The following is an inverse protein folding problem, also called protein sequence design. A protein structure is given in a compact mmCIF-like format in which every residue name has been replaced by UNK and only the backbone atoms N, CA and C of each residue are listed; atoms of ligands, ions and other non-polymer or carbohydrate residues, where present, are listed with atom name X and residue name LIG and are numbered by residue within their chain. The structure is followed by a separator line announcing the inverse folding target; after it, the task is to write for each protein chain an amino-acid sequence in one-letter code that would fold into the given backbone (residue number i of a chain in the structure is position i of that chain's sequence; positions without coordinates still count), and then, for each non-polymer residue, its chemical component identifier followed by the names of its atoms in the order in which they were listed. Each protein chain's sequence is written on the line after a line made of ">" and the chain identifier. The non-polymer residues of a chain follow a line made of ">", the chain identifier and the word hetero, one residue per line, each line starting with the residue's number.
data_IF_053856856975
#
_entry.id   IF_053856856975
#
_cell.length_a   1.000
_cell.length_b   1.000
_cell.length_c   1.000
_cell.angle_alpha   90.00
_cell.angle_beta   90.00
_cell.angle_gamma   90.00
#
_symmetry.space_group_name_H-M   'P 1'
#
loop_
_entity.id
_entity.type
_entity.pdbx_description
1 polymer ?
#
# COMPACT_ATOMS: atom_id res chain seq x y z
N UNK A 1 29.87 19.09 -13.52
CA UNK A 1 29.06 18.42 -12.30
C UNK A 1 27.83 19.66 -12.30
N UNK A 2 26.45 18.86 -12.24
CA UNK A 2 25.52 19.22 -11.89
C UNK A 2 24.97 19.80 -10.42
N UNK A 3 23.97 20.85 -10.80
CA UNK A 3 23.44 21.60 -9.39
C UNK A 3 21.82 20.99 -9.86
N UNK A 4 21.26 21.44 -8.53
CA UNK A 4 19.96 21.18 -8.31
C UNK A 4 18.93 21.60 -7.20
N UNK A 5 17.87 22.20 -7.33
CA UNK A 5 17.16 22.84 -5.92
C UNK A 5 15.93 22.61 -5.75
N UNK A 6 16.39 22.38 -4.32
CA UNK A 6 15.05 21.50 -3.80
C UNK A 6 13.73 22.51 -3.60
N UNK A 7 12.70 21.54 -4.08
CA UNK A 7 11.80 22.49 -3.60
C UNK A 7 10.34 21.40 -3.48
N UNK A 8 9.65 21.88 -2.40
CA UNK A 8 8.52 21.00 -1.34
C UNK A 8 7.36 21.02 -2.40
N UNK A 9 6.69 19.29 -2.15
CA UNK A 9 5.60 18.79 -2.82
C UNK A 9 4.63 18.56 -2.10
N UNK A 10 3.17 18.16 -2.47
CA UNK A 10 2.62 18.05 -1.61
C UNK A 10 1.85 16.66 -1.43
N UNK A 11 3.08 16.08 -2.42
CA UNK A 11 2.68 13.99 -1.88
C UNK A 11 4.21 14.02 -1.64
N UNK A 12 4.56 12.11 -2.05
CA UNK A 12 5.84 11.87 -1.70
C UNK A 12 6.28 11.53 -2.57
N UNK A 13 8.05 12.16 -2.68
CA UNK A 13 8.71 12.34 -1.52
C UNK A 13 8.08 14.22 -1.45
N UNK A 14 8.19 14.59 -0.43
CA UNK A 14 7.61 15.97 0.24
C UNK A 14 9.24 16.90 -0.18
N UNK A 15 9.87 16.49 -0.48
CA UNK A 15 11.02 17.43 -1.37
C UNK A 15 12.03 16.41 -2.73
N UNK A 16 11.43 17.55 -3.78
CA UNK A 16 12.30 17.18 -4.72
C UNK A 16 13.09 18.05 -5.38
N UNK A 17 13.96 17.16 -6.58
CA UNK A 17 15.32 18.40 -7.05
C UNK A 17 15.08 18.55 -8.29
N UNK A 18 15.24 19.88 -8.99
CA UNK A 18 14.99 20.01 -10.55
C UNK A 18 16.48 20.55 -10.48
N UNK A 19 16.94 20.15 -11.87
CA UNK A 19 18.23 20.78 -12.60
C UNK A 19 17.94 22.37 -12.82
N UNK A 20 18.89 23.24 -12.03
CA UNK A 20 19.02 24.70 -11.77
C UNK A 20 20.31 24.36 -13.01
N UNK A 21 21.26 24.15 -13.10
CA UNK A 21 22.55 24.85 -13.86
C UNK A 21 23.38 23.34 -14.08
N UNK A 22 24.02 23.32 -15.12
CA UNK A 22 24.89 21.86 -15.55
C UNK A 22 26.40 22.17 -15.13
N UNK A 23 26.75 23.60 -14.86
CA UNK A 23 28.26 23.85 -14.08
C UNK A 23 27.59 24.98 -13.07
N UNK A 24 28.97 25.03 -12.53
CA UNK A 24 29.45 26.14 -11.13
C UNK A 24 29.00 27.25 -12.31
N UNK A 25 29.84 27.82 -12.92
CA UNK A 25 29.83 29.08 -13.76
C UNK A 25 28.41 29.88 -14.19
N UNK A 26 27.66 28.44 -14.59
CA UNK A 26 26.31 29.30 -14.95
C UNK A 26 25.12 29.21 -13.60
N UNK A 27 25.61 28.68 -12.17
CA UNK A 27 25.13 28.67 -11.52
C UNK A 27 25.20 30.11 -10.71
N UNK A 28 26.65 30.78 -10.60
CA UNK A 28 26.87 32.00 -10.15
C UNK A 28 26.71 32.81 -10.95
N UNK A 29 26.01 32.74 -12.28
CA UNK A 29 25.20 33.63 -13.27
C UNK A 29 24.26 33.79 -13.13
N UNK A 30 23.45 32.46 -12.50
CA UNK A 30 22.19 32.59 -11.96
C UNK A 30 22.15 33.25 -10.73
N UNK A 31 22.86 33.74 -9.77
CA UNK A 31 23.33 33.95 -8.27
C UNK A 31 22.44 33.18 -6.84
N UNK A 32 22.86 32.03 -7.62
CA UNK A 32 22.40 30.87 -6.62
C UNK A 32 23.18 30.00 -6.18
N UNK A 33 24.79 30.51 -5.95
CA UNK A 33 25.73 29.41 -5.18
C UNK A 33 26.08 30.07 -4.12
N UNK A 34 24.99 30.88 -3.31
CA UNK A 34 25.15 31.03 -1.87
C UNK A 34 23.61 30.14 -1.70
N UNK A 35 22.77 29.59 -2.59
CA UNK A 35 21.27 29.55 -2.12
C UNK A 35 21.65 28.05 -1.48
N UNK A 36 20.95 28.02 -0.17
CA UNK A 36 20.90 27.04 0.76
C UNK A 36 20.13 26.05 0.54
N UNK A 37 19.07 25.64 -0.96
CA UNK A 37 18.47 24.79 -1.46
C UNK A 37 18.73 24.19 -2.20
N UNK A 38 20.22 24.62 -2.82
CA UNK A 38 21.09 23.87 -4.00
C UNK A 38 22.27 23.12 -3.38
N UNK A 39 21.84 22.12 -4.19
CA UNK A 39 22.99 20.85 -4.13
C UNK A 39 23.11 20.33 -5.13
N UNK A 40 24.73 19.27 -5.19
CA UNK A 40 25.52 18.82 -6.31
C UNK A 40 24.76 17.92 -6.71
N UNK A 41 24.72 17.99 -7.94
CA UNK A 41 24.93 15.68 -8.56
C UNK A 41 24.99 14.75 -7.35
N UNK A 42 26.51 14.79 -7.23
CA UNK A 42 26.99 13.79 -5.69
C UNK A 42 26.21 13.62 -5.17
N UNK A 43 25.56 14.62 -4.12
CA UNK A 43 24.86 14.72 -3.29
C UNK A 43 23.49 13.70 -3.22
N UNK A 44 23.30 13.65 -4.30
CA UNK A 44 21.85 13.25 -5.21
C UNK A 44 21.99 11.47 -5.56
N UNK A 45 23.28 11.14 -5.68
CA UNK A 45 23.85 9.83 -6.42
C UNK A 45 24.90 9.27 -6.12
N UNK A 46 25.56 9.79 -4.76
CA UNK A 46 26.77 9.23 -4.92
C UNK A 46 26.72 9.12 -3.08
N UNK A 47 26.30 7.63 -2.41
CA UNK A 47 26.08 7.18 -0.96
C UNK A 47 27.41 7.55 -0.42
N UNK A 48 28.52 7.91 -0.98
CA UNK A 48 30.13 8.26 0.27
C UNK A 48 30.00 9.31 -0.36
N UNK A 49 29.41 10.11 -0.79
CA UNK A 49 28.96 11.85 -0.30
C UNK A 49 28.84 12.06 0.96
N UNK A 50 29.46 13.25 1.79
CA UNK A 50 29.27 13.41 3.34
C UNK A 50 27.82 14.07 3.12
N UNK A 51 27.61 14.69 2.05
CA UNK A 51 26.65 15.40 2.31
C UNK A 51 24.97 14.77 1.49
N UNK A 52 25.47 13.18 0.91
CA UNK A 52 24.43 12.15 0.57
C UNK A 52 23.14 12.70 1.01
N UNK A 53 22.06 12.80 -0.30
CA UNK A 53 20.62 12.60 0.04
C UNK A 53 20.08 11.10 -0.10
N UNK A 54 19.70 10.64 1.35
CA UNK A 54 18.96 9.48 1.23
C UNK A 54 17.56 9.30 0.96
N UNK A 55 17.23 8.84 0.49
CA UNK A 55 15.06 8.85 0.39
C UNK A 55 15.39 7.15 0.72
N UNK A 56 14.68 6.95 1.35
CA UNK A 56 13.74 5.58 2.29
C UNK A 56 12.52 5.81 2.64
N UNK A 57 11.74 4.36 1.67
CA UNK A 57 10.19 4.17 0.66
C UNK A 57 9.63 5.44 0.98
N UNK A 58 10.55 6.51 -0.13
CA UNK A 58 10.08 7.55 -1.15
C UNK A 58 9.91 8.13 0.01
N UNK A 59 10.54 8.51 1.11
CA UNK A 59 10.52 9.89 1.94
C UNK A 59 12.02 9.81 1.64
N UNK A 60 12.08 11.51 1.87
CA UNK A 60 13.45 12.51 1.75
C UNK A 60 13.87 12.45 2.92
N UNK A 61 14.98 12.13 3.52
CA UNK A 61 15.84 12.33 4.33
C UNK A 61 15.77 13.84 5.08
N UNK A 62 15.47 14.64 4.11
CA UNK A 62 15.80 16.54 3.55
C UNK A 62 14.58 17.05 3.96
N UNK A 63 14.84 18.39 4.69
CA UNK A 63 12.99 19.01 4.39
C UNK A 63 13.72 20.35 3.98
N UNK A 64 12.64 20.59 3.95
CA UNK A 64 12.96 22.41 3.69
C UNK A 64 12.26 23.08 4.98
N UNK A 65 12.96 24.12 5.47
CA UNK A 65 12.95 23.96 7.14
C UNK A 65 13.40 25.78 6.89
N UNK A 66 12.51 26.83 7.36
CA UNK A 66 12.72 28.31 7.62
C UNK A 66 13.54 28.80 6.19
N UNK A 67 13.55 28.34 4.90
CA UNK A 67 14.86 28.78 4.00
C UNK A 67 15.99 27.39 3.83
N UNK A 68 15.64 26.79 4.85
CA UNK A 68 17.14 25.79 4.29
C UNK A 68 16.92 24.58 4.68
N UNK A 69 17.79 23.98 3.98
CA UNK A 69 17.55 22.31 3.60
C UNK A 69 18.33 21.68 4.69
N UNK A 70 17.68 20.86 5.52
CA UNK A 70 18.18 20.76 6.65
C UNK A 70 17.73 19.08 6.96
N UNK A 71 17.95 18.44 7.86
CA UNK A 71 18.28 16.99 8.30
C UNK A 71 16.25 16.83 8.77
N UNK A 72 15.79 15.80 8.26
CA UNK A 72 14.35 15.70 8.56
C UNK A 72 13.91 14.99 10.00
N UNK A 73 13.71 15.63 11.00
CA UNK A 73 13.39 14.71 12.39
C UNK A 73 12.99 13.29 12.33
N UNK A 74 13.64 12.45 13.21
CA UNK A 74 13.65 11.02 13.06
C UNK A 74 12.28 10.46 13.44
N UNK A 75 11.64 11.47 14.57
CA UNK A 75 10.15 11.08 14.45
C UNK A 75 9.34 11.46 13.20
N UNK A 76 9.37 12.31 13.02
CA UNK A 76 8.45 12.69 10.86
C UNK A 76 9.27 11.50 10.26
N UNK A 77 10.25 11.02 10.20
CA UNK A 77 10.75 9.45 9.22
C UNK A 77 9.44 8.66 9.57
N UNK A 78 9.55 8.26 11.17
CA UNK A 78 8.55 7.43 11.47
C UNK A 78 7.43 7.31 11.50
N UNK A 79 6.63 8.50 11.34
CA UNK A 79 5.63 8.74 11.25
C UNK A 79 5.16 8.83 10.03
N UNK A 80 5.87 9.22 8.86
CA UNK A 80 5.67 8.79 7.35
C UNK A 80 5.88 7.37 7.16
N UNK A 81 6.94 6.61 7.95
CA UNK A 81 6.56 5.08 7.55
C UNK A 81 5.95 4.89 8.19
N UNK A 82 5.24 4.76 9.23
CA UNK A 82 3.72 4.03 9.35
C UNK A 82 2.20 4.52 8.74
N UNK A 83 2.39 5.48 8.43
CA UNK A 83 1.20 5.97 7.26
C UNK A 83 2.04 5.28 5.78
N UNK A 84 2.84 5.08 5.68
CA UNK A 84 3.37 4.10 4.09
C UNK A 84 2.59 3.03 4.19
N UNK A 85 2.95 2.31 5.85
CA UNK A 85 2.73 0.88 5.83
C UNK A 85 0.91 0.94 6.02
N UNK A 86 0.33 1.54 6.49
CA UNK A 86 -1.13 1.80 6.75
C UNK A 86 -1.75 2.23 5.34
N UNK A 87 -0.96 2.46 4.43
CA UNK A 87 -1.92 2.78 3.24
C UNK A 87 -1.27 1.64 2.61
N UNK A 88 -0.11 0.77 2.46
CA UNK A 88 -0.10 -0.43 1.64
C UNK A 88 -1.28 -1.25 2.43
N UNK A 89 -1.24 -1.72 4.08
CA UNK A 89 -2.13 -2.43 4.45
C UNK A 89 -4.13 -2.57 3.52
N UNK A 90 -4.07 -0.86 3.60
CA UNK A 90 -5.42 -0.82 3.03
C UNK A 90 -5.46 -1.14 1.68
N UNK A 91 -4.35 -0.91 1.07
CA UNK A 91 -4.48 -1.27 -0.70
C UNK A 91 -4.92 -2.87 -0.90
N UNK A 92 -3.60 -3.36 0.37
CA UNK A 92 -3.76 -4.86 0.48
C UNK A 92 -5.38 -5.32 0.73
N UNK A 93 -5.65 -5.17 1.55
CA UNK A 93 -7.40 -5.01 1.94
C UNK A 93 -7.96 -4.80 1.18
N UNK A 94 -8.13 -4.05 0.04
CA UNK A 94 -8.76 -3.43 -0.81
C UNK A 94 -8.72 -4.52 -2.10
N UNK A 95 -7.67 -4.88 -2.48
CA UNK A 95 -7.42 -6.01 -3.45
C UNK A 95 -7.63 -7.05 -2.81
N UNK A 96 -7.36 -7.63 -1.93
CA UNK A 96 -8.17 -9.08 -1.12
C UNK A 96 -9.95 -8.82 -1.19
N UNK A 97 -10.44 -7.64 -1.12
CA UNK A 97 -12.27 -8.20 -1.30
C UNK A 97 -12.65 -7.75 -2.80
N UNK A 98 -11.56 -7.24 -3.67
CA UNK A 98 -12.21 -6.97 -4.67
C UNK A 98 -11.91 -8.63 -5.15
N UNK A 99 -11.01 -9.10 -4.77
CA UNK A 99 -10.36 -10.66 -5.17
C UNK A 99 -11.63 -11.56 -4.99
N UNK A 100 -12.23 -11.34 -3.87
CA UNK A 100 -13.13 -12.32 -3.21
C UNK A 100 -14.26 -11.89 -3.99
N UNK A 101 -14.73 -11.31 -4.35
CA UNK A 101 -15.94 -10.43 -4.94
C UNK A 101 -15.94 -11.18 -6.57
N UNK A 102 -15.10 -11.54 -6.72
CA UNK A 102 -15.06 -12.63 -8.13
C UNK A 102 -14.57 -13.56 -7.72
N UNK A 103 -14.17 -14.46 -7.01
CA UNK A 103 -14.01 -15.41 -6.34
C UNK A 103 -15.61 -16.27 -5.98
N UNK A 104 -15.13 -17.86 -6.55
CA UNK A 104 -16.25 -18.78 -5.67
C UNK A 104 -15.26 -19.74 -4.86
N UNK A 105 -16.50 -20.65 -3.71
CA UNK A 105 -15.81 -21.83 -3.15
C UNK A 105 -16.31 -23.01 -3.81
N UNK A 106 -16.02 -24.44 -3.86
CA UNK A 106 -16.69 -25.30 -4.05
C UNK A 106 -17.51 -25.96 -2.93
N UNK A 107 -18.30 -26.60 -2.77
CA UNK A 107 -18.70 -27.36 -1.90
C UNK A 107 -19.87 -28.70 -2.37
N UNK A 108 -19.60 -29.56 -2.22
CA UNK A 108 -20.98 -30.59 -1.97
C UNK A 108 -21.20 -30.32 -3.25
N UNK A 109 -20.25 -30.82 -4.75
CA UNK A 109 -20.31 -30.86 -5.88
C UNK A 109 -21.26 -29.06 -6.57
N UNK A 110 -21.13 -28.25 -5.61
CA UNK A 110 -21.92 -26.52 -6.04
C UNK A 110 -20.55 -25.52 -5.72
N UNK A 111 -20.59 -24.21 -6.66
CA UNK A 111 -19.94 -23.46 -6.37
C UNK A 111 -20.72 -22.49 -5.79
N UNK A 112 -20.19 -21.54 -4.55
CA UNK A 112 -20.58 -20.19 -4.42
C UNK A 112 -19.99 -19.14 -4.03
N UNK A 113 -20.49 -18.18 -4.36
CA UNK A 113 -20.04 -17.25 -4.73
C UNK A 113 -19.81 -16.30 -3.43
N UNK A 114 -18.31 -15.44 -3.55
CA UNK A 114 -17.54 -14.95 -2.19
C UNK A 114 -18.07 -13.76 -2.47
N UNK A 115 -19.14 -13.41 -3.26
CA UNK A 115 -19.21 -12.18 -3.14
C UNK A 115 -19.89 -11.20 -1.49
N UNK A 116 -19.77 -9.96 -1.69
CA UNK A 116 -20.55 -10.05 0.11
C UNK A 116 -21.51 -9.90 0.54
N UNK A 117 -22.33 -9.91 0.21
CA UNK A 117 -23.90 -10.44 0.26
C UNK A 117 -24.12 -11.45 0.03
N UNK A 118 -23.13 -12.60 -0.21
CA UNK A 118 -23.11 -14.22 0.01
C UNK A 118 -22.60 -14.23 1.14
N UNK A 119 -21.41 -13.34 1.45
CA UNK A 119 -20.44 -14.24 2.50
C UNK A 119 -21.12 -13.18 4.48
N UNK A 120 -21.96 -12.44 3.64
CA UNK A 120 -22.76 -12.27 5.19
C UNK A 120 -24.11 -13.38 5.28
N UNK A 121 -24.72 -13.54 4.22
CA UNK A 121 -25.57 -14.60 4.40
C UNK A 121 -24.67 -15.94 4.94
N UNK A 122 -23.36 -16.58 4.17
CA UNK A 122 -23.10 -17.80 4.78
C UNK A 122 -22.17 -17.30 6.54
N UNK A 123 -22.37 -16.07 6.88
CA UNK A 123 -21.89 -15.87 8.01
C UNK A 123 -22.99 -16.44 8.93
N UNK A 124 -24.17 -15.32 8.63
CA UNK A 124 -25.54 -15.42 9.42
C UNK A 124 -25.97 -16.75 9.71
N UNK A 125 -25.92 -17.88 8.74
CA UNK A 125 -26.32 -19.34 8.54
C UNK A 125 -25.44 -20.30 9.53
N UNK A 126 -23.74 -19.87 9.41
CA UNK A 126 -22.55 -20.29 10.47
C UNK A 126 -22.92 -19.98 11.98
N UNK A 127 -23.47 -19.11 12.14
CA UNK A 127 -23.50 -18.38 13.53
C UNK A 127 -24.74 -18.77 13.91
N UNK A 128 -25.98 -18.95 13.13
CA UNK A 128 -27.54 -19.16 13.67
C UNK A 128 -27.55 -21.07 13.54
N UNK A 129 -26.70 -21.60 13.15
CA UNK A 129 -26.85 -22.84 12.97
C UNK A 129 -28.21 -23.57 12.94
N UNK A 130 -28.77 -22.90 11.75
CA UNK A 130 -30.04 -23.65 11.59
C UNK A 130 -30.10 -24.92 10.80
N UNK A 131 -31.51 -26.21 11.22
CA UNK A 131 -31.80 -26.96 11.07
C UNK A 131 -31.53 -27.68 9.35
N UNK A 132 -32.02 -26.67 9.00
CA UNK A 132 -31.62 -26.43 7.08
C UNK A 132 -31.97 -25.00 6.56
N UNK A 133 -31.03 -25.10 5.90
CA UNK A 133 -31.14 -23.45 5.24
C UNK A 133 -30.94 -23.71 3.41
N UNK A 134 -31.72 -22.88 2.77
CA UNK A 134 -31.39 -22.70 1.00
C UNK A 134 -30.77 -21.85 0.95
N UNK A 135 -29.75 -21.88 0.20
CA UNK A 135 -28.37 -21.22 -0.05
C UNK A 135 -28.29 -20.74 -1.42
N UNK A 136 -27.80 -20.12 -2.04
CA UNK A 136 -27.69 -19.87 -3.57
C UNK A 136 -26.72 -20.14 -4.02
N UNK A 137 -26.48 -21.47 -5.01
CA UNK A 137 -25.15 -21.29 -5.39
C UNK A 137 -24.76 -20.44 -6.96
N UNK A 138 -23.60 -20.49 -7.35
CA UNK A 138 -23.53 -20.13 -8.71
C UNK A 138 -24.29 -20.65 -10.21
N UNK A 139 -25.03 -21.72 -9.66
CA UNK A 139 -25.83 -22.84 -10.68
C UNK A 139 -27.34 -23.31 -10.11
N UNK A 140 -27.18 -22.62 -8.66
CA UNK A 140 -28.88 -22.98 -8.40
C UNK A 140 -29.24 -22.72 -7.18
N UNK A 141 -30.39 -23.47 -6.40
CA UNK A 141 -30.36 -23.51 -5.06
C UNK A 141 -29.84 -24.55 -4.42
N UNK A 142 -29.49 -24.51 -3.24
CA UNK A 142 -28.49 -25.50 -2.38
C UNK A 142 -29.61 -25.99 -0.80
N UNK A 143 -29.82 -26.61 -0.75
CA UNK A 143 -30.44 -27.10 0.73
C UNK A 143 -29.34 -27.59 1.79
N UNK A 144 -28.92 -26.53 2.40
CA UNK A 144 -27.64 -26.97 3.06
C UNK A 144 -28.16 -27.18 4.32
N UNK A 145 -28.19 -28.89 4.74
CA UNK A 145 -28.42 -29.54 6.30
C UNK A 145 -27.48 -29.50 7.65
N UNK A 146 -28.33 -29.35 8.52
CA UNK A 146 -27.26 -28.89 9.62
C UNK A 146 -26.33 -30.20 9.55
N UNK A 147 -26.14 -31.24 9.18
CA UNK A 147 -25.03 -32.21 8.96
C UNK A 147 -23.85 -31.83 8.09
N UNK A 148 -24.36 -30.88 7.22
CA UNK A 148 -23.45 -30.86 6.32
C UNK A 148 -22.69 -28.90 6.55
N UNK A 149 -23.05 -28.67 7.77
CA UNK A 149 -23.07 -26.82 8.20
C UNK A 149 -21.23 -26.87 8.83
N UNK A 150 -21.13 -28.20 9.41
CA UNK A 150 -19.70 -28.20 9.55
C UNK A 150 -18.27 -28.49 8.44
N UNK A 151 -19.10 -29.20 7.34
CA UNK A 151 -18.27 -29.26 6.20
C UNK A 151 -18.41 -27.78 5.26
N UNK A 152 -19.22 -26.84 4.86
CA UNK A 152 -19.60 -25.75 4.11
C UNK A 152 -18.91 -24.41 5.04
N UNK A 153 -18.69 -24.92 6.22
CA UNK A 153 -18.17 -23.96 7.23
C UNK A 153 -16.71 -24.00 7.28
N UNK A 154 -15.96 -25.32 7.10
CA UNK A 154 -14.82 -25.24 6.55
C UNK A 154 -14.14 -24.98 5.24
N UNK A 155 -14.99 -25.54 4.40
CA UNK A 155 -14.65 -25.13 3.14
C UNK A 155 -15.07 -23.21 2.88
N UNK A 156 -16.19 -23.02 3.20
CA UNK A 156 -15.62 -21.35 3.26
C UNK A 156 -14.42 -20.77 3.75
N UNK A 157 -14.24 -20.88 4.79
CA UNK A 157 -13.24 -20.37 5.36
C UNK A 157 -12.01 -21.01 4.92
N UNK A 158 -11.92 -22.04 4.52
CA UNK A 158 -10.10 -22.48 3.69
C UNK A 158 -10.20 -21.58 2.23
N UNK A 159 -11.45 -20.80 1.69
CA UNK A 159 -11.32 -20.18 0.62
C UNK A 159 -10.88 -18.81 1.10
N UNK A 160 -11.91 -18.26 1.93
CA UNK A 160 -11.00 -16.76 2.25
C UNK A 160 -9.56 -16.78 3.30
N UNK A 161 -9.27 -17.86 3.66
CA UNK A 161 -8.02 -17.78 3.79
C UNK A 161 -7.28 -17.83 2.69
N UNK A 162 -7.32 -18.88 1.55
CA UNK A 162 -6.65 -19.05 0.28
C UNK A 162 -6.50 -18.24 -0.59
N UNK A 163 -8.00 -17.12 -0.64
CA UNK A 163 -7.74 -15.64 -0.84
C UNK A 163 -6.64 -14.55 -0.54
N UNK A 164 -6.52 -14.76 0.60
CA UNK A 164 -6.56 -13.48 1.64
C UNK A 164 -4.62 -13.76 1.94
N UNK A 165 -4.01 -14.96 2.02
CA UNK A 165 -2.63 -15.64 1.97
C UNK A 165 -2.28 -15.41 0.85
N UNK A 166 -2.78 -15.54 -0.40
CA UNK A 166 -2.31 -14.94 -2.21
C UNK A 166 -2.16 -13.84 -2.22
N UNK A 167 -3.00 -12.82 -1.52
CA UNK A 167 -2.93 -11.48 -1.95
C UNK A 167 -1.84 -10.49 -0.51
N UNK A 168 -1.78 -11.28 0.41
CA UNK A 168 -0.77 -10.51 1.55
C UNK A 168 0.89 -11.27 1.08
N UNK A 169 0.79 -12.52 0.85
CA UNK A 169 1.78 -12.90 0.49
C UNK A 169 3.36 -12.38 -0.19
N UNK A 170 2.47 -11.49 -1.03
CA UNK A 170 3.44 -10.70 -2.10
C UNK A 170 3.24 -9.09 -1.52
#
# INVERSE_FOLDING_TARGET
>A
MRYFKAYETNNRPFVLFNLVADSLEELEALGMDEDPLVVTEDQLVNPSDPGYISYEYGICHKRIFNGDLEDRPSGDITTQQAALNKATNVQKTQTVNSKLDEEVFSFDSHEFPLTPAARSVYMAVIELAPASRMLISTTGSYNLTSTNLAGFKAAYYAALFATNDSEIAV
#
